data_IF_896134763809
#
_entry.id   IF_896134763809
#
_cell.length_a   1.000
_cell.length_b   1.000
_cell.length_c   1.000
_cell.angle_alpha   90.00
_cell.angle_beta   90.00
_cell.angle_gamma   90.00
#
_symmetry.space_group_name_H-M   'P 1'
#
loop_
_entity.id
_entity.type
_entity.pdbx_description
1 polymer ?
#
# COMPACT_ATOMS: atom_id res chain seq x y z
N UNK A 1 5.90 1.96 10.64
CA UNK A 1 7.06 0.88 10.37
C UNK A 1 6.97 0.33 9.16
N UNK A 2 7.11 0.44 8.19
CA UNK A 2 7.08 -0.44 6.52
C UNK A 2 6.69 -1.78 6.55
N UNK A 3 5.44 -2.34 5.99
CA UNK A 3 5.02 -2.94 5.83
C UNK A 3 6.10 -4.39 4.91
N UNK A 4 6.25 -5.15 5.88
CA UNK A 4 7.25 -6.59 5.49
C UNK A 4 6.70 -7.35 4.22
N UNK A 5 7.77 -7.84 3.71
CA UNK A 5 7.44 -8.57 2.73
C UNK A 5 6.55 -9.84 2.70
N UNK A 6 6.65 -9.98 4.09
CA UNK A 6 6.40 -11.17 4.84
C UNK A 6 5.33 -11.18 4.97
N UNK A 7 4.81 -10.56 5.30
CA UNK A 7 3.53 -10.19 5.85
C UNK A 7 2.38 -10.00 5.11
N UNK A 8 2.73 -9.66 3.47
CA UNK A 8 1.89 -9.70 2.60
C UNK A 8 1.78 -11.03 1.58
N UNK A 9 2.76 -11.46 1.53
CA UNK A 9 2.82 -12.89 1.03
C UNK A 9 1.61 -13.79 1.82
N UNK A 10 1.39 -13.82 3.06
CA UNK A 10 0.66 -14.52 3.56
C UNK A 10 -0.87 -14.32 3.85
N UNK A 11 -1.10 -12.74 3.52
CA UNK A 11 -2.23 -12.42 3.00
C UNK A 11 -3.09 -13.19 1.89
N UNK A 12 -4.53 -13.34 1.94
CA UNK A 12 -5.09 -13.13 0.68
C UNK A 12 -5.09 -12.37 -0.55
N UNK A 13 -5.61 -12.68 -1.62
CA UNK A 13 -5.84 -11.71 -2.65
C UNK A 13 -6.39 -10.74 -2.39
N UNK A 14 -7.93 -10.76 -1.63
CA UNK A 14 -8.76 -10.46 -1.27
C UNK A 14 -8.12 -9.01 -0.25
N UNK A 15 -7.99 -9.60 0.71
CA UNK A 15 -6.93 -8.54 2.16
C UNK A 15 -5.99 -7.73 1.20
N UNK A 16 -5.14 -8.20 0.40
CA UNK A 16 -3.94 -7.63 -0.57
C UNK A 16 -4.73 -6.38 -1.60
N UNK A 17 -6.07 -6.55 -1.80
CA UNK A 17 -7.02 -5.40 -2.71
C UNK A 17 -7.61 -4.62 -1.79
N UNK A 18 -8.16 -5.29 -0.59
CA UNK A 18 -8.78 -4.18 0.86
C UNK A 18 -7.38 -3.22 1.08
N UNK A 19 -6.32 -3.84 1.96
CA UNK A 19 -5.16 -2.97 2.11
C UNK A 19 -5.03 -2.10 1.26
N UNK A 20 -5.11 -1.96 -0.22
CA UNK A 20 -4.95 -1.37 -0.94
C UNK A 20 -5.41 -0.32 -0.77
N UNK A 21 -6.48 -0.70 -0.83
CA UNK A 21 -7.89 0.59 -0.97
C UNK A 21 -7.65 1.63 -0.15
N UNK A 22 -7.03 0.57 1.41
CA UNK A 22 -7.14 1.66 2.81
C UNK A 22 -6.10 2.61 2.19
N UNK A 23 -5.00 2.36 1.58
CA UNK A 23 -3.59 2.62 1.88
C UNK A 23 -3.79 3.75 0.39
N UNK A 24 -4.67 3.71 -0.24
CA UNK A 24 -5.07 4.77 -1.54
C UNK A 24 -6.05 5.52 -0.49
N UNK A 25 -7.00 5.08 0.34
CA UNK A 25 -7.64 6.40 0.99
C UNK A 25 -6.89 7.55 2.13
N UNK A 26 -5.76 6.77 2.43
CA UNK A 26 -4.66 7.12 3.62
C UNK A 26 -3.59 8.01 3.11
N UNK A 27 -3.35 7.89 0.92
CA UNK A 27 -2.47 8.87 0.48
C UNK A 27 -3.50 9.86 0.03
N UNK A 28 -4.79 9.78 -0.01
CA UNK A 28 -5.75 11.14 -0.55
C UNK A 28 -5.59 12.04 0.52
N UNK A 29 -5.75 11.70 1.38
CA UNK A 29 -5.85 12.25 3.10
C UNK A 29 -4.57 13.08 3.38
N UNK A 30 -3.30 12.42 2.74
CA UNK A 30 -1.82 13.20 3.04
C UNK A 30 -2.04 13.93 2.16
N UNK A 31 -2.07 13.96 0.90
CA UNK A 31 -2.60 14.83 -0.12
C UNK A 31 -3.14 16.17 0.12
N UNK A 32 -4.69 15.47 0.37
CA UNK A 32 -5.41 16.90 1.36
C UNK A 32 -4.89 17.83 2.33
N UNK A 33 -3.91 17.06 3.09
CA UNK A 33 -3.52 17.90 4.52
C UNK A 33 -2.24 18.07 4.04
N UNK A 34 -1.50 18.00 2.25
CA UNK A 34 -0.40 18.27 2.16
C UNK A 34 -0.83 20.06 1.61
N UNK A 35 -2.20 20.19 0.63
CA UNK A 35 -2.62 21.19 0.31
C UNK A 35 -3.40 21.82 1.30
N UNK A 36 -3.26 21.83 2.54
CA UNK A 36 -4.12 22.62 3.57
C UNK A 36 -2.84 23.12 4.23
N UNK A 37 -1.54 22.50 3.86
CA UNK A 37 -0.40 23.15 4.85
C UNK A 37 -0.44 21.96 6.22
N UNK A 38 -1.27 21.30 6.81
CA UNK A 38 -1.72 20.78 7.95
C UNK A 38 -0.80 19.40 7.35
N UNK A 39 0.41 19.02 7.13
CA UNK A 39 0.95 18.03 6.62
C UNK A 39 2.30 17.61 7.59
N UNK A 40 2.01 17.45 9.13
CA UNK A 40 3.34 17.20 9.89
C UNK A 40 4.37 16.00 9.61
N UNK A 41 4.01 14.93 8.78
CA UNK A 41 4.84 13.91 8.32
C UNK A 41 4.85 13.57 6.68
N UNK A 42 5.73 14.14 6.51
CA UNK A 42 6.06 14.22 5.21
C UNK A 42 6.51 12.18 4.53
N UNK A 43 7.57 11.97 5.33
CA UNK A 43 7.84 10.54 5.38
C UNK A 43 6.95 9.78 5.30
N UNK A 44 5.89 9.76 5.68
CA UNK A 44 4.42 9.05 5.51
C UNK A 44 3.99 8.52 4.58
N UNK A 45 4.11 10.08 3.25
CA UNK A 45 3.73 9.95 1.98
C UNK A 45 4.48 8.84 1.06
N UNK A 46 5.78 8.92 1.57
CA UNK A 46 7.13 7.99 0.86
C UNK A 46 6.81 6.47 1.07
N UNK A 47 6.10 6.56 2.71
CA UNK A 47 5.95 4.75 3.26
C UNK A 47 4.79 4.54 2.53
N UNK A 48 3.68 5.20 2.25
CA UNK A 48 2.16 4.52 1.75
C UNK A 48 2.69 4.31 0.03
N UNK A 49 3.78 5.16 -0.44
CA UNK A 49 3.97 4.93 -1.90
C UNK A 49 5.07 3.10 -1.67
N UNK A 50 5.46 3.46 -1.18
CA UNK A 50 6.36 2.02 -1.55
C UNK A 50 5.55 0.88 -0.96
N UNK A 51 5.01 0.41 0.15
CA UNK A 51 3.57 -0.03 0.68
C UNK A 51 2.58 -0.60 -0.29
N UNK A 52 2.20 0.47 -1.61
CA UNK A 52 1.22 0.29 -2.07
C UNK A 52 1.94 -0.28 -4.06
N UNK A 53 2.98 -0.18 -3.86
CA UNK A 53 4.09 -0.64 -4.95
C UNK A 53 4.36 -2.41 -4.11
N UNK A 54 4.62 -2.15 -3.16
CA UNK A 54 4.68 -3.91 -2.59
C UNK A 54 3.80 -4.92 -2.76
N UNK A 55 2.32 -4.14 -2.47
CA UNK A 55 1.48 -4.98 -2.85
C UNK A 55 0.94 -5.55 -3.81
N UNK A 56 0.98 -4.46 -5.03
CA UNK A 56 0.54 -4.78 -6.09
C UNK A 56 1.83 -5.87 -6.82
N UNK A 57 3.08 -5.83 -6.43
CA UNK A 57 4.35 -6.79 -6.97
C UNK A 57 3.40 -8.36 -6.37
N UNK A 58 2.85 -7.99 -4.99
CA UNK A 58 2.52 -9.59 -4.28
C UNK A 58 1.60 -9.95 -5.15
N UNK A 59 0.96 -9.03 -5.58
CA UNK A 59 -1.03 -9.70 -6.22
C UNK A 59 -0.28 -9.86 -7.64
N UNK A 60 0.69 -9.44 -8.31
CA UNK A 60 0.85 -9.52 -9.64
C UNK A 60 2.27 -11.11 -9.33
N UNK A 61 2.79 -11.38 -8.67
CA UNK A 61 3.44 -12.57 -8.02
C UNK A 61 2.08 -14.09 -7.83
N UNK A 62 1.56 -14.00 -7.11
CA UNK A 62 0.55 -14.89 -7.11
C UNK A 62 -0.46 -15.12 -8.16
N UNK A 63 -0.97 -13.60 -9.26
CA UNK A 63 -1.55 -13.90 -10.29
C UNK A 63 -0.43 -15.11 -11.39
N UNK A 64 0.69 -14.74 -11.22
CA UNK A 64 1.75 -15.39 -12.28
C UNK A 64 1.53 -16.91 -11.30
N UNK A 65 2.08 -16.73 -10.20
CA UNK A 65 1.79 -18.60 -9.60
C UNK A 65 0.42 -19.04 -10.01
N UNK A 66 -0.31 -18.85 -10.04
CA UNK A 66 -2.38 -19.08 -10.17
C UNK A 66 -2.06 -19.11 -11.66
N UNK A 67 -1.35 -18.62 -12.74
CA UNK A 67 -1.53 -19.02 -14.18
C UNK A 67 -0.26 -20.42 -14.46
N UNK A 68 0.29 -20.73 -13.63
CA UNK A 68 1.21 -21.91 -14.15
C UNK A 68 0.33 -23.34 -13.67
#
# INVERSE_FOLDING_TARGET
>A
MAVKAEELRGKSPDQLRDNLVALKKEAFNLRFQQATGQLENTSRMNAIRKDVARIKTVLTQKAAEAAK
#
